data_IF_524298084264
#
_entry.id   IF_524298084264
#
_cell.length_a   1.000
_cell.length_b   1.000
_cell.length_c   1.000
_cell.angle_alpha   90.00
_cell.angle_beta   90.00
_cell.angle_gamma   90.00
#
_symmetry.space_group_name_H-M   'P 1'
#
loop_
_entity.id
_entity.type
_entity.pdbx_description
1 polymer ?
#
# COMPACT_ATOMS: atom_id res chain seq x y z
N UNK A 1 11.71 -21.02 -1.15
CA UNK A 1 10.78 -19.85 -0.62
C UNK A 1 10.36 -21.00 0.52
N UNK A 2 9.28 -22.29 0.51
CA UNK A 2 9.30 -23.08 1.55
C UNK A 2 9.66 -23.01 2.66
N UNK A 3 11.24 -23.27 2.10
CA UNK A 3 12.36 -23.88 3.50
C UNK A 3 12.96 -22.40 4.44
N UNK A 4 12.63 -21.47 3.68
CA UNK A 4 12.96 -19.63 4.51
C UNK A 4 11.87 -19.56 5.19
N UNK A 5 10.65 -19.63 4.65
CA UNK A 5 8.90 -19.66 5.61
C UNK A 5 9.18 -20.54 6.48
N UNK A 6 9.31 -21.34 6.73
CA UNK A 6 9.69 -22.66 7.59
C UNK A 6 10.32 -22.43 8.96
N UNK A 7 11.49 -21.61 8.57
CA UNK A 7 12.62 -21.31 9.54
C UNK A 7 12.11 -19.79 9.59
N UNK A 8 12.13 -18.84 9.10
CA UNK A 8 11.59 -17.52 9.64
C UNK A 8 10.59 -16.92 8.67
N UNK A 9 9.47 -16.47 9.14
CA UNK A 9 8.93 -15.75 8.65
C UNK A 9 8.91 -14.52 8.79
N UNK A 10 9.45 -13.35 9.19
CA UNK A 10 10.34 -12.36 9.53
C UNK A 10 10.89 -12.20 8.18
N UNK A 11 12.05 -13.14 8.61
CA UNK A 11 13.14 -13.42 7.02
C UNK A 11 12.50 -13.47 5.77
N UNK A 12 11.44 -14.25 5.76
CA UNK A 12 10.75 -14.60 4.32
C UNK A 12 10.41 -13.27 3.98
N UNK A 13 9.53 -12.36 5.28
CA UNK A 13 8.83 -10.77 4.46
C UNK A 13 9.75 -10.27 4.35
N UNK A 14 10.84 -10.03 5.15
CA UNK A 14 11.62 -9.22 4.42
C UNK A 14 12.79 -9.44 3.31
N UNK A 15 12.52 -10.78 2.67
CA UNK A 15 13.10 -10.71 1.62
C UNK A 15 11.87 -10.38 0.51
N UNK A 16 10.99 -10.91 0.48
CA UNK A 16 9.82 -10.42 -0.20
C UNK A 16 9.66 -8.91 -0.08
N UNK A 17 9.83 -7.94 0.98
CA UNK A 17 10.14 -6.80 0.65
C UNK A 17 11.48 -6.07 -0.25
N UNK A 18 12.83 -7.00 -0.14
CA UNK A 18 14.02 -6.50 -0.97
C UNK A 18 13.50 -6.72 -2.33
N UNK A 19 12.80 -8.06 -2.60
CA UNK A 19 12.73 -8.71 -3.98
C UNK A 19 11.34 -7.32 -4.64
N UNK A 20 10.72 -6.94 -3.78
CA UNK A 20 9.35 -6.14 -3.97
C UNK A 20 9.85 -4.60 -4.95
N UNK A 21 11.17 -4.30 -3.83
CA UNK A 21 11.81 -3.02 -4.04
C UNK A 21 12.47 -3.12 -5.45
N UNK A 22 13.41 -3.75 -5.42
CA UNK A 22 14.62 -3.63 -5.97
C UNK A 22 13.56 -4.48 -7.99
N UNK A 23 12.48 -5.46 -7.64
CA UNK A 23 11.84 -5.66 -9.29
C UNK A 23 10.88 -4.46 -9.74
N UNK A 24 10.81 -3.75 -9.09
CA UNK A 24 9.20 -2.64 -9.38
C UNK A 24 10.63 -1.67 -9.79
N UNK A 25 11.64 -0.91 -8.81
CA UNK A 25 12.41 -0.02 -9.30
C UNK A 25 13.31 -0.49 -10.58
N UNK A 26 13.83 -1.75 -11.05
CA UNK A 26 14.43 -2.26 -12.24
C UNK A 26 13.18 -2.15 -13.37
N UNK A 27 11.90 -2.51 -12.80
CA UNK A 27 10.81 -2.19 -13.77
C UNK A 27 10.79 -0.99 -14.34
N UNK A 28 10.75 -0.29 -13.64
CA UNK A 28 10.20 1.51 -13.64
C UNK A 28 11.61 2.11 -14.75
N UNK A 29 12.74 1.83 -13.98
CA UNK A 29 13.78 2.42 -15.32
C UNK A 29 13.61 1.63 -16.11
N UNK A 30 13.86 0.77 -16.35
CA UNK A 30 13.72 -0.21 -17.99
C UNK A 30 12.32 0.51 -18.57
N UNK A 31 11.46 0.84 -18.35
CA UNK A 31 10.08 1.34 -18.69
C UNK A 31 10.51 2.67 -19.41
N UNK A 32 11.23 3.47 -18.79
CA UNK A 32 11.44 4.91 -18.50
C UNK A 32 12.42 5.13 -19.91
N UNK A 33 13.83 3.92 -19.96
CA UNK A 33 14.50 3.73 -20.87
C UNK A 33 13.87 3.61 -22.56
N UNK A 34 12.50 2.69 -22.28
CA UNK A 34 11.81 2.36 -23.79
C UNK A 34 11.21 3.58 -23.97
N UNK A 35 10.57 4.66 -23.06
CA UNK A 35 9.79 5.94 -23.43
C UNK A 35 8.46 5.65 -23.06
N UNK A 36 8.59 4.28 -22.58
CA UNK A 36 6.74 3.48 -22.14
C UNK A 36 6.67 3.33 -21.50
N UNK A 37 5.70 4.34 -20.19
CA UNK A 37 5.15 4.49 -19.04
C UNK A 37 4.67 2.91 -18.57
N UNK A 38 5.44 2.30 -17.59
CA UNK A 38 5.10 0.91 -16.83
C UNK A 38 4.76 -0.29 -17.98
N UNK A 39 5.17 0.14 -18.90
CA UNK A 39 5.61 -0.99 -19.74
C UNK A 39 6.20 -2.51 -19.43
N UNK A 40 7.19 -2.61 -19.01
CA UNK A 40 8.14 -3.37 -18.22
C UNK A 40 7.29 -4.06 -16.54
N UNK A 41 7.19 -2.67 -15.99
CA UNK A 41 6.75 -2.72 -14.76
C UNK A 41 5.14 -3.64 -14.90
N UNK A 42 4.73 -4.03 -15.81
CA UNK A 42 3.84 -4.30 -16.06
C UNK A 42 3.56 -5.94 -15.40
N UNK A 43 4.55 -6.61 -16.34
CA UNK A 43 4.64 -8.26 -16.32
C UNK A 43 5.63 -8.09 -14.57
N UNK A 44 6.47 -7.51 -14.48
CA UNK A 44 6.99 -8.04 -12.94
C UNK A 44 6.15 -8.19 -12.26
N UNK A 45 5.05 -6.62 -11.94
CA UNK A 45 4.31 -6.57 -11.30
C UNK A 45 3.18 -7.79 -11.12
N UNK A 46 2.82 -8.47 -12.13
CA UNK A 46 1.93 -9.56 -12.43
C UNK A 46 2.91 -10.82 -12.36
N UNK A 47 4.02 -11.18 -12.76
CA UNK A 47 5.01 -12.47 -12.37
C UNK A 47 5.07 -12.05 -10.54
N UNK A 48 5.40 -11.10 -10.36
CA UNK A 48 5.39 -11.05 -8.68
C UNK A 48 4.25 -11.42 -7.73
N UNK A 49 3.00 -11.22 -8.15
CA UNK A 49 1.83 -11.27 -7.83
C UNK A 49 1.65 -12.80 -8.13
N UNK A 50 1.69 -13.10 -8.76
CA UNK A 50 1.46 -14.87 -9.41
C UNK A 50 2.33 -15.64 -8.75
N UNK A 51 3.57 -15.38 -8.66
CA UNK A 51 4.51 -16.20 -7.27
C UNK A 51 4.31 -16.81 -6.16
N UNK A 52 3.52 -14.95 -5.75
CA UNK A 52 2.68 -14.71 -4.52
C UNK A 52 1.90 -15.44 -3.86
N UNK A 53 0.79 -15.62 -4.73
CA UNK A 53 -0.30 -16.14 -5.00
C UNK A 53 -0.39 -17.83 -4.93
N UNK A 54 0.29 -18.00 -5.64
CA UNK A 54 0.70 -19.23 -6.27
C UNK A 54 1.57 -19.86 -4.54
N UNK A 55 2.36 -19.30 -3.96
CA UNK A 55 3.21 -19.83 -3.01
C UNK A 55 1.58 -19.66 -2.06
N UNK A 56 1.05 -18.80 -1.64
CA UNK A 56 0.08 -19.06 -0.94
C UNK A 56 -0.89 -19.67 -0.72
N UNK A 57 -1.65 -20.21 -2.24
CA UNK A 57 -2.72 -21.10 -2.13
C UNK A 57 -1.49 -22.76 -2.46
N UNK A 58 -0.60 -22.68 -2.58
CA UNK A 58 0.37 -23.94 -2.27
C UNK A 58 0.32 -24.52 -0.83
N UNK A 59 0.51 -23.49 0.12
CA UNK A 59 0.75 -23.58 1.63
C UNK A 59 -0.29 -23.32 2.44
N UNK A 60 -1.86 -23.77 1.71
CA UNK A 60 -3.09 -23.30 2.77
C UNK A 60 -3.28 -21.75 3.65
N UNK A 61 -2.47 -20.67 2.97
CA UNK A 61 -1.84 -19.05 3.72
C UNK A 61 -3.12 -18.77 3.59
N UNK A 62 -4.11 -18.37 2.81
CA UNK A 62 -4.75 -17.10 1.99
C UNK A 62 -5.43 -16.68 4.03
N UNK A 63 -6.22 -17.78 3.89
CA UNK A 63 -6.90 -17.00 5.20
C UNK A 63 -6.02 -16.74 6.59
N UNK A 64 -4.61 -16.52 6.65
CA UNK A 64 -4.10 -16.30 7.65
C UNK A 64 -3.23 -14.58 7.45
N UNK A 65 -2.96 -14.49 5.91
CA UNK A 65 -2.93 -13.51 5.59
C UNK A 65 -3.92 -13.03 4.50
N UNK A 66 -5.44 -13.00 5.67
CA UNK A 66 -5.96 -12.15 5.36
C UNK A 66 -6.68 -12.00 3.93
N UNK A 67 -6.83 -13.04 2.80
CA UNK A 67 -7.19 -13.07 1.53
C UNK A 67 -8.82 -13.91 1.69
N UNK A 68 -9.14 -13.39 2.63
CA UNK A 68 -10.77 -13.72 3.30
C UNK A 68 -11.39 -12.89 3.60
N UNK A 69 -13.06 -13.28 3.21
CA UNK A 69 -14.25 -12.45 4.03
C UNK A 69 -13.77 -11.82 5.16
N UNK A 70 -13.89 -10.57 5.56
CA UNK A 70 -14.21 -9.80 6.95
C UNK A 70 -14.79 -10.03 7.77
N UNK A 71 -14.16 -10.46 8.85
CA UNK A 71 -14.94 -11.06 10.05
C UNK A 71 -16.01 -10.20 10.81
N UNK A 72 -15.35 -8.52 10.73
CA UNK A 72 -16.37 -7.45 11.20
C UNK A 72 -17.25 -6.61 9.54
N UNK A 73 -18.36 -6.44 10.16
CA UNK A 73 -19.19 -5.65 9.21
C UNK A 73 -18.61 -4.53 8.15
N UNK A 74 -19.27 -4.04 7.00
CA UNK A 74 -19.22 -2.49 6.75
C UNK A 74 -19.25 -2.01 7.43
N UNK A 75 -20.80 -2.06 8.14
CA UNK A 75 -21.70 -0.77 8.67
C UNK A 75 -20.69 -0.48 10.27
N UNK A 76 -20.35 -1.66 10.53
CA UNK A 76 -19.80 -1.62 11.82
C UNK A 76 -18.26 -0.57 12.08
N UNK A 77 -17.60 -0.70 10.48
CA UNK A 77 -15.97 -0.34 10.16
C UNK A 77 -16.32 1.00 9.71
N UNK A 78 -17.77 1.56 9.86
CA UNK A 78 -18.04 2.91 9.14
C UNK A 78 -16.85 3.05 7.80
N UNK A 79 -16.45 2.29 6.96
CA UNK A 79 -15.75 2.44 5.64
C UNK A 79 -15.68 3.82 4.91
N UNK A 80 -17.38 3.67 4.63
CA UNK A 80 -17.95 4.78 3.94
C UNK A 80 -17.51 6.17 3.89
N UNK A 81 -17.06 6.96 4.47
CA UNK A 81 -16.28 7.71 5.26
C UNK A 81 -14.71 8.22 5.04
N UNK A 82 -14.04 7.57 5.59
CA UNK A 82 -12.66 8.02 5.53
C UNK A 82 -12.20 7.04 4.54
N UNK A 83 -12.72 6.26 3.95
CA UNK A 83 -12.23 5.62 2.44
C UNK A 83 -12.31 6.67 1.53
N UNK A 84 -13.78 6.43 1.55
CA UNK A 84 -14.31 7.15 0.17
C UNK A 84 -13.46 8.82 -0.24
N UNK A 85 -13.70 9.26 1.40
CA UNK A 85 -12.84 10.77 1.50
C UNK A 85 -11.10 10.52 0.28
N UNK A 86 -10.43 9.55 0.99
CA UNK A 86 -9.18 9.22 0.73
C UNK A 86 -8.94 8.97 -0.74
N UNK A 87 -9.67 8.03 -1.07
CA UNK A 87 -9.83 7.37 -2.67
C UNK A 87 -10.05 8.74 -3.76
N UNK A 88 -10.80 9.92 -3.15
CA UNK A 88 -10.97 11.15 -4.25
C UNK A 88 -9.76 12.33 -3.87
N UNK A 89 -8.94 11.97 -3.19
CA UNK A 89 -7.75 12.55 -3.32
C UNK A 89 -6.50 12.97 -3.90
N UNK A 90 -6.36 12.34 -4.67
CA UNK A 90 -6.11 12.52 -6.19
C UNK A 90 -6.80 13.52 -7.24
N UNK A 91 -7.81 13.65 -6.88
CA UNK A 91 -8.43 14.46 -7.67
C UNK A 91 -9.16 15.75 -7.21
N UNK A 92 -8.57 15.83 -6.28
CA UNK A 92 -9.59 17.50 -5.29
C UNK A 92 -8.99 18.79 -6.04
N UNK A 93 -7.34 18.94 -6.62
CA UNK A 93 -7.59 19.98 -7.37
C UNK A 93 -7.40 20.44 -8.49
N UNK A 94 -7.39 18.96 -9.61
CA UNK A 94 -7.65 18.98 -10.50
C UNK A 94 -7.32 17.73 -11.41
N UNK A 95 -8.31 17.86 -12.76
CA UNK A 95 -7.97 16.16 -13.32
C UNK A 95 -7.37 16.62 -14.59
N UNK A 96 -6.73 15.98 -14.85
CA UNK A 96 -5.62 15.90 -16.15
C UNK A 96 -5.11 14.13 -16.67
N UNK A 97 -5.40 13.96 -17.92
CA UNK A 97 -4.80 13.37 -18.90
C UNK A 97 -3.86 13.00 -18.88
N UNK A 98 -2.58 12.53 -17.86
CA UNK A 98 -1.02 13.22 -18.15
C UNK A 98 -0.29 12.04 -19.17
N UNK A 99 -0.97 10.67 -19.48
CA UNK A 99 -0.61 9.73 -20.46
C UNK A 99 -1.20 9.59 -21.87
N UNK A 100 -0.75 9.07 -22.69
CA UNK A 100 -1.31 8.51 -23.41
C UNK A 100 -2.60 7.13 -22.93
N UNK A 101 -3.62 6.61 -23.60
CA UNK A 101 -4.31 5.63 -23.07
C UNK A 101 -3.86 4.66 -22.82
N UNK A 102 -3.20 3.95 -23.84
CA UNK A 102 -2.24 3.26 -23.89
C UNK A 102 -1.74 2.90 -22.47
N UNK A 103 -0.78 4.06 -21.87
CA UNK A 103 -0.18 3.69 -20.92
C UNK A 103 -0.93 4.26 -19.56
N UNK A 104 -2.18 4.99 -19.52
CA UNK A 104 -2.89 4.89 -18.62
C UNK A 104 -3.49 3.67 -18.27
N UNK A 105 -3.82 2.84 -19.32
CA UNK A 105 -4.28 1.22 -19.00
C UNK A 105 -3.03 0.70 -18.22
N UNK A 106 -2.00 1.20 -18.72
CA UNK A 106 -0.63 -0.06 -18.11
C UNK A 106 0.02 0.92 -16.78
N UNK A 107 -0.78 1.84 -16.82
CA UNK A 107 -0.82 2.21 -15.05
C UNK A 107 -1.34 1.89 -14.06
N UNK A 108 -2.78 2.01 -14.15
CA UNK A 108 -3.64 2.03 -13.62
C UNK A 108 -3.74 -0.10 -12.99
N UNK A 109 -3.59 -0.62 -14.04
CA UNK A 109 -3.12 -2.25 -13.89
C UNK A 109 -1.80 -2.69 -12.77
N UNK A 110 -0.74 -1.44 -12.99
CA UNK A 110 0.12 -1.87 -12.41
C UNK A 110 0.01 -1.29 -11.01
N UNK A 111 -0.75 -0.52 -10.91
CA UNK A 111 -1.01 0.28 -9.03
C UNK A 111 -2.07 -0.20 -8.53
N UNK A 112 -3.24 -1.38 -9.40
CA UNK A 112 -3.75 -2.13 -8.77
C UNK A 112 -3.09 -3.39 -8.24
N UNK A 113 -1.79 -3.87 -9.23
CA UNK A 113 -0.75 -4.67 -8.87
C UNK A 113 0.09 -4.33 -7.52
N UNK A 114 0.32 -2.83 -7.59
CA UNK A 114 0.89 -2.86 -6.59
C UNK A 114 0.19 -2.65 -5.14
N UNK A 115 -0.65 -2.44 -4.85
CA UNK A 115 -2.12 -2.07 -3.72
C UNK A 115 -2.41 -3.92 -3.27
N UNK A 116 -2.37 -4.85 -3.94
CA UNK A 116 -1.97 -6.23 -3.95
C UNK A 116 -1.04 -6.62 -3.09
N UNK A 117 0.63 -6.15 -3.89
CA UNK A 117 1.61 -6.89 -3.60
C UNK A 117 2.10 -5.99 -1.98
N UNK A 118 1.66 -4.40 -1.95
CA UNK A 118 2.24 -4.10 -0.74
C UNK A 118 1.37 -4.28 0.60
N UNK A 119 -0.03 -4.56 0.58
CA UNK A 119 -0.86 -4.97 1.29
C UNK A 119 -0.54 -6.59 1.77
N UNK A 120 0.11 -7.56 1.33
CA UNK A 120 -0.06 -8.52 1.14
C UNK A 120 1.80 -8.99 2.10
N UNK A 121 2.27 -7.98 1.53
CA UNK A 121 3.72 -8.00 1.99
C UNK A 121 4.00 -7.02 3.10
N UNK A 122 3.13 -6.06 3.41
CA UNK A 122 3.39 -5.32 4.48
C UNK A 122 2.56 -5.69 5.79
N UNK A 123 1.23 -5.78 5.47
CA UNK A 123 -0.07 -6.62 6.76
C UNK A 123 0.04 -8.06 6.56
N UNK A 124 0.31 -8.44 5.25
CA UNK A 124 -0.16 -9.69 5.08
C UNK A 124 1.10 -10.62 5.82
N UNK A 125 2.36 -10.91 5.56
CA UNK A 125 3.48 -10.86 6.02
C UNK A 125 4.30 -10.52 6.81
N UNK A 126 4.60 -9.17 6.77
CA UNK A 126 5.49 -9.02 8.03
C UNK A 126 5.03 -8.19 9.46
N UNK A 127 3.71 -8.00 9.09
CA UNK A 127 2.58 -7.52 10.37
C UNK A 127 2.35 -8.84 11.41
N UNK A 128 2.10 -9.76 10.23
CA UNK A 128 1.63 -11.33 10.94
C UNK A 128 2.89 -12.14 11.90
N UNK A 129 3.78 -11.78 10.93
CA UNK A 129 5.43 -12.30 11.65
C UNK A 129 5.19 -11.83 12.59
N UNK A 130 5.43 -10.27 12.76
CA UNK A 130 5.63 -9.76 14.05
C UNK A 130 4.29 -9.77 15.44
N UNK A 131 3.38 -10.13 14.89
CA UNK A 131 2.41 -10.22 15.81
C UNK A 131 2.14 -11.03 16.86
N UNK A 132 3.08 -12.20 16.90
CA UNK A 132 3.37 -13.57 17.30
C UNK A 132 3.50 -12.32 19.01
N UNK A 133 4.80 -11.99 19.09
CA UNK A 133 5.77 -11.11 19.65
C UNK A 133 5.16 -9.86 20.32
N UNK A 134 4.75 -9.12 19.51
CA UNK A 134 4.55 -7.65 20.16
C UNK A 134 3.76 -7.19 19.23
N UNK A 135 2.24 -7.24 19.72
CA UNK A 135 1.34 -6.60 18.59
C UNK A 135 1.47 -4.73 18.43
N UNK A 136 1.83 -4.31 19.22
CA UNK A 136 2.49 -2.66 19.16
C UNK A 136 3.35 -2.71 18.33
N UNK A 137 4.42 -3.18 18.53
CA UNK A 137 5.86 -3.31 17.91
C UNK A 137 5.05 -3.82 16.92
N UNK A 138 4.39 -4.85 16.35
CA UNK A 138 3.95 -5.26 14.74
C UNK A 138 2.92 -4.04 14.05
N UNK A 139 2.38 -3.11 14.94
CA UNK A 139 1.89 -2.23 14.54
C UNK A 139 2.72 -1.16 13.56
N UNK A 140 3.22 -0.80 14.61
CA UNK A 140 4.58 0.39 14.32
C UNK A 140 5.49 0.01 13.06
N UNK A 141 6.17 -1.19 13.70
CA UNK A 141 6.97 -1.73 12.22
C UNK A 141 6.43 -1.89 10.89
N UNK A 142 5.57 -2.28 10.90
CA UNK A 142 4.59 -2.54 9.32
C UNK A 142 4.37 -1.28 8.84
N UNK A 143 3.81 -0.13 9.73
CA UNK A 143 3.42 0.97 9.25
C UNK A 143 4.48 1.84 8.55
N UNK A 144 5.34 2.13 9.60
CA UNK A 144 6.58 2.55 9.40
C UNK A 144 7.51 2.20 8.08
N UNK A 145 8.08 0.90 8.31
CA UNK A 145 8.34 0.50 7.24
C UNK A 145 7.71 0.60 6.01
N UNK A 146 6.66 0.35 5.72
CA UNK A 146 5.55 0.69 4.46
C UNK A 146 6.02 1.82 4.23
N UNK A 147 5.54 3.22 4.78
CA UNK A 147 5.43 4.76 4.89
C UNK A 147 7.43 5.15 4.17
N UNK A 148 8.52 4.53 4.45
CA UNK A 148 9.94 4.79 4.81
C UNK A 148 10.38 4.09 3.55
N UNK A 149 9.16 2.96 3.28
CA UNK A 149 9.84 2.01 1.74
C UNK A 149 9.19 3.69 0.56
N UNK A 150 8.69 4.15 0.54
CA UNK A 150 8.76 5.34 -0.38
C UNK A 150 9.82 6.28 -0.68
N UNK A 151 11.17 6.40 0.49
CA UNK A 151 12.17 6.73 0.21
C UNK A 151 12.93 6.83 -0.73
N UNK A 152 12.82 4.81 -1.53
CA UNK A 152 13.54 4.78 -2.43
C UNK A 152 12.60 5.52 -3.81
N UNK A 153 12.02 6.40 -3.76
CA UNK A 153 11.41 6.99 -5.12
C UNK A 153 12.65 8.31 -5.22
N UNK A 154 13.20 8.86 -4.53
CA UNK A 154 14.58 9.47 -4.33
C UNK A 154 16.10 9.04 -5.09
N UNK A 155 15.78 7.66 -5.11
CA UNK A 155 17.18 6.99 -6.05
C UNK A 155 16.99 5.88 -7.14
N UNK A 156 15.40 5.83 -7.35
CA UNK A 156 15.18 4.66 -8.20
C UNK A 156 14.51 5.59 -9.89
N UNK A 157 15.22 6.64 -9.74
CA UNK A 157 15.14 7.41 -10.70
C UNK A 157 13.65 7.82 -11.80
N UNK A 158 13.06 7.95 -10.38
CA UNK A 158 11.57 8.61 -11.00
C UNK A 158 11.46 9.79 -11.15
N UNK A 159 12.86 10.56 -10.40
CA UNK A 159 13.00 12.03 -10.80
C UNK A 159 11.84 12.83 -9.24
N UNK A 160 11.68 12.00 -8.33
CA UNK A 160 10.72 12.56 -7.41
C UNK A 160 11.45 13.51 -6.42
N UNK A 161 11.07 14.72 -6.68
CA UNK A 161 11.70 15.59 -5.14
C UNK A 161 11.41 15.44 -3.75
N UNK A 162 12.51 16.38 -3.14
CA UNK A 162 13.07 15.06 -1.65
C UNK A 162 11.80 15.95 -0.97
N UNK A 163 11.12 16.73 -0.81
CA UNK A 163 10.00 17.44 0.19
C UNK A 163 8.77 17.06 0.01
N UNK A 164 8.04 16.75 -1.47
CA UNK A 164 6.97 15.96 -1.81
C UNK A 164 7.20 14.38 -1.85
N UNK A 165 8.28 13.72 -1.80
CA UNK A 165 8.76 12.62 -1.18
C UNK A 165 8.43 12.57 0.26
N UNK A 166 9.09 12.97 1.07
CA UNK A 166 8.84 13.25 2.41
C UNK A 166 7.85 13.76 2.71
N UNK A 167 6.62 14.40 2.11
CA UNK A 167 5.40 14.47 2.57
C UNK A 167 4.62 12.75 2.34
N UNK A 168 5.28 12.28 1.12
CA UNK A 168 4.78 11.18 1.04
C UNK A 168 4.43 9.69 1.80
N UNK A 169 5.95 9.63 2.49
CA UNK A 169 6.95 9.15 3.67
C UNK A 169 5.60 9.21 4.64
N UNK A 170 5.38 10.14 4.95
CA UNK A 170 4.52 10.85 5.88
C UNK A 170 2.98 10.46 6.04
N UNK A 171 2.23 10.98 5.00
CA UNK A 171 1.00 9.98 4.57
C UNK A 171 0.97 8.88 4.78
N UNK A 172 1.77 8.50 4.14
CA UNK A 172 1.85 7.00 3.46
C UNK A 172 2.46 6.11 5.17
N UNK A 173 2.40 6.70 6.08
CA UNK A 173 3.31 5.83 7.75
C UNK A 173 1.62 5.80 7.97
N UNK A 174 0.97 7.35 7.96
CA UNK A 174 -0.37 7.26 8.71
C UNK A 174 -1.57 6.59 8.00
N UNK A 175 -1.52 6.17 6.43
CA UNK A 175 -2.24 4.90 5.55
C UNK A 175 -1.94 3.76 6.10
N UNK A 176 -0.14 3.82 6.40
CA UNK A 176 0.05 2.23 6.72
C UNK A 176 -0.60 2.18 8.36
N UNK A 177 -0.64 2.95 9.06
CA UNK A 177 -1.52 2.58 10.47
C UNK A 177 -2.64 2.05 10.50
N UNK A 178 -3.30 3.06 9.28
CA UNK A 178 -4.91 2.88 9.38
C UNK A 178 -5.30 1.14 8.46
N UNK A 179 -4.39 1.27 7.52
CA UNK A 179 -4.60 -0.47 7.11
C UNK A 179 -4.26 -1.53 7.86
N UNK A 180 -3.22 -1.58 8.95
CA UNK A 180 -3.04 -2.27 10.01
C UNK A 180 -3.83 -2.54 10.84
N UNK A 181 -4.57 -1.60 11.04
CA UNK A 181 -5.46 -1.45 12.00
C UNK A 181 -7.25 -1.90 11.39
N UNK A 182 -7.29 -1.75 10.01
CA UNK A 182 -8.17 -2.21 9.72
C UNK A 182 -7.89 -3.64 9.74
N UNK A 183 -6.84 -4.19 8.87
CA UNK A 183 -6.80 -5.81 8.79
C UNK A 183 -6.74 -6.75 10.13
N UNK A 184 -5.76 -6.32 11.43
CA UNK A 184 -5.96 -6.15 12.43
C UNK A 184 -7.57 -6.84 13.33
N UNK A 185 -8.35 -5.85 13.43
CA UNK A 185 -9.45 -5.66 13.51
C UNK A 185 -10.61 -6.54 12.71
N UNK A 186 -10.89 -6.55 11.71
CA UNK A 186 -10.96 -7.42 10.15
C UNK A 186 -10.57 -8.85 10.17
N UNK A 187 -9.59 -8.97 10.30
CA UNK A 187 -8.74 -10.09 9.40
C UNK A 187 -8.63 -10.31 8.12
N UNK A 188 -9.18 -9.51 7.48
CA UNK A 188 -9.52 -9.30 6.37
C UNK A 188 -8.68 -8.07 5.49
N UNK A 189 -7.96 -8.07 4.13
CA UNK A 189 -6.80 -7.15 3.46
C UNK A 189 -7.64 -7.06 2.54
N UNK A 190 -9.01 -7.68 2.16
CA UNK A 190 -9.32 -7.41 0.83
C UNK A 190 -10.00 -5.49 0.60
N UNK A 191 -10.29 -5.03 1.83
CA UNK A 191 -10.65 -3.67 1.61
C UNK A 191 -9.41 -2.66 1.53
N UNK A 192 -8.38 -3.04 2.49
CA UNK A 192 -6.79 -2.67 2.18
C UNK A 192 -6.38 -2.39 0.89
N UNK A 193 -6.72 -3.78 0.34
CA UNK A 193 -5.68 -3.84 -1.13
C UNK A 193 -6.72 -3.11 -2.50
N UNK A 194 -8.27 -3.44 -2.00
CA UNK A 194 -8.70 -2.87 -3.01
C UNK A 194 -8.71 -0.96 -2.99
N UNK A 195 -8.54 -0.12 -1.31
CA UNK A 195 -8.76 1.06 -1.28
C UNK A 195 -7.46 1.38 -1.64
N UNK A 196 -5.93 0.88 -1.49
CA UNK A 196 -4.50 1.03 -1.54
C UNK A 196 -4.34 1.13 -3.60
N UNK A 197 -5.27 -0.07 -3.81
CA UNK A 197 -5.09 -0.36 -5.53
C UNK A 197 -5.67 0.86 -5.98
N UNK A 198 -6.75 1.33 -5.63
CA UNK A 198 -7.81 2.41 -6.59
C UNK A 198 -7.30 3.79 -6.35
N UNK A 199 -6.31 4.16 -4.69
CA UNK A 199 -6.02 5.24 -4.61
C UNK A 199 -4.67 5.61 -5.60
N UNK A 200 -4.02 4.49 -5.60
CA UNK A 200 -2.59 4.54 -6.10
C UNK A 200 -3.11 4.62 -8.14
N UNK A 201 -4.03 4.09 -8.45
CA UNK A 201 -4.89 4.09 -9.58
C UNK A 201 -5.27 5.32 -10.17
N UNK A 202 -5.84 6.47 -9.37
CA UNK A 202 -6.29 7.22 -9.64
C UNK A 202 -5.32 8.84 -9.81
N UNK A 203 -3.92 8.29 -9.00
CA UNK A 203 -3.19 8.85 -9.23
C UNK A 203 -2.28 9.70 -10.56
N UNK A 204 -3.17 8.54 -11.64
CA UNK A 204 -2.44 9.27 -12.69
C UNK A 204 -3.75 9.84 -13.23
N UNK A 205 -4.46 10.39 -12.73
CA UNK A 205 -5.34 11.56 -13.18
C UNK A 205 -4.98 13.31 -12.39
N UNK A 206 -4.42 12.82 -11.22
CA UNK A 206 -3.75 14.13 -10.86
C UNK A 206 -2.99 15.33 -11.73
N UNK A 207 -3.30 15.89 -11.66
CA UNK A 207 -2.72 17.56 -11.81
C UNK A 207 -1.75 17.86 -11.18
N UNK A 208 -0.69 17.21 -10.81
CA UNK A 208 0.71 17.66 -9.88
C UNK A 208 1.66 18.70 -10.49
N UNK A 209 1.82 18.82 -12.24
CA UNK A 209 2.10 19.58 -12.55
C UNK A 209 1.87 21.56 -12.16
N UNK A 210 0.75 21.36 -11.56
CA UNK A 210 0.04 22.82 -11.41
C UNK A 210 0.06 22.86 -9.88
N UNK A 211 0.46 21.97 -8.89
CA UNK A 211 0.40 22.00 -7.73
C UNK A 211 0.90 23.03 -6.73
N UNK A 212 0.51 23.78 -6.19
CA UNK A 212 1.18 24.77 -5.56
C UNK A 212 1.73 24.04 -4.18
N UNK A 213 2.68 24.09 -3.61
CA UNK A 213 3.20 23.73 -2.40
C UNK A 213 2.77 23.49 -1.10
N UNK A 214 1.96 24.68 -0.93
CA UNK A 214 0.91 24.81 -0.35
C UNK A 214 -0.43 23.93 -0.24
N UNK A 215 -0.79 23.51 -1.24
CA UNK A 215 -1.76 22.61 -1.64
C UNK A 215 -1.85 21.20 -1.35
N UNK A 216 -0.24 21.39 -2.07
CA UNK A 216 0.54 19.53 -1.42
C UNK A 216 0.64 19.10 -0.02
N UNK A 217 1.13 20.32 0.93
CA UNK A 217 1.30 20.47 2.50
C UNK A 217 -0.21 20.14 3.00
N UNK A 218 -1.06 21.03 2.56
CA UNK A 218 -2.49 20.72 2.97
C UNK A 218 -3.26 19.22 2.74
N UNK A 219 -3.03 18.66 1.55
CA UNK A 219 -3.48 17.36 1.26
C UNK A 219 -2.49 16.35 2.02
N UNK A 220 -1.44 16.58 2.39
CA UNK A 220 -0.66 15.69 3.22
C UNK A 220 -1.20 15.77 4.59
N UNK A 221 -1.61 16.85 5.11
CA UNK A 221 -2.34 17.12 6.33
C UNK A 221 -3.85 16.20 6.71
N UNK A 222 -4.39 16.57 5.47
CA UNK A 222 -5.49 15.81 5.40
C UNK A 222 -5.67 14.66 5.73
N UNK A 223 -4.60 14.00 4.57
CA UNK A 223 -4.52 12.59 4.85
C UNK A 223 -3.86 11.65 5.86
N UNK A 224 -3.31 12.16 6.33
CA UNK A 224 -2.57 12.36 7.72
C UNK A 224 -3.67 12.02 9.23
N UNK A 225 -4.21 13.32 9.25
CA UNK A 225 -5.84 13.67 9.70
C UNK A 225 -6.96 12.24 9.91
N UNK A 226 -7.32 12.56 8.30
CA UNK A 226 -7.87 11.32 8.02
C UNK A 226 -7.53 9.75 8.27
N UNK A 227 -6.15 9.79 8.14
CA UNK A 227 -5.84 7.89 7.82
C UNK A 227 -5.29 7.56 9.50
N UNK A 228 -5.01 8.89 10.32
CA UNK A 228 -4.27 8.52 11.75
C UNK A 228 -5.73 8.46 12.56
N UNK A 229 -6.66 9.42 12.43
CA UNK A 229 -8.15 9.79 13.10
C UNK A 229 -8.99 8.37 12.96
N UNK A 230 -9.09 7.71 11.36
CA UNK A 230 -9.66 6.59 11.68
C UNK A 230 -8.91 5.59 11.84
N UNK A 231 -7.39 5.34 12.03
CA UNK A 231 -6.65 4.52 12.73
C UNK A 231 -6.66 4.14 14.26
N UNK A 232 -6.99 5.73 14.92
CA UNK A 232 -7.42 5.61 16.11
C UNK A 232 -8.76 5.38 16.65
N UNK A 233 -9.56 5.66 16.19
CA UNK A 233 -10.98 5.17 16.28
C UNK A 233 -11.06 3.67 16.12
N UNK A 234 -10.66 3.22 14.80
CA UNK A 234 -10.88 1.73 15.06
C UNK A 234 -9.99 1.01 16.38
N UNK A 235 -8.70 1.75 16.92
CA UNK A 235 -8.38 1.12 18.08
C UNK A 235 -8.97 1.06 19.44
N UNK A 236 -9.47 2.38 19.62
CA UNK A 236 -10.62 2.59 20.55
C UNK A 236 -11.64 1.68 20.77
N UNK A 237 -12.33 1.20 19.30
CA UNK A 237 -13.36 0.20 19.11
C UNK A 237 -12.75 -1.38 19.31
N UNK A 238 -12.06 -1.71 19.29
CA UNK A 238 -11.01 -2.70 18.70
C UNK A 238 -10.68 -2.99 21.13
N UNK A 239 -10.53 -2.16 21.46
CA UNK A 239 -10.39 -1.81 23.33
C UNK A 239 -11.89 -2.46 24.01
N UNK A 240 -13.00 -1.41 23.39
CA UNK A 240 -13.99 -1.86 24.11
C UNK A 240 -14.17 -3.13 23.64
N UNK A 241 -14.36 -4.14 22.40
CA UNK A 241 -14.35 -5.05 22.09
C UNK A 241 -14.05 -6.21 23.02
N UNK A 242 -12.94 -5.85 23.76
CA UNK A 242 -11.87 -6.87 24.57
C UNK A 242 -12.03 -6.58 26.19
N UNK A 243 -12.87 -5.64 26.28
CA UNK A 243 -12.63 -5.14 27.88
C UNK A 243 -14.59 -5.15 28.51
#
# INVERSE_FOLDING_TARGET
MKKLYEKTELGFALMWIGIYCVAMSVGDNLSANIGIEKIITLPIALILSIVLICFLKKNDLFKKYGLCKSRVSAKQMLYYLPIFVLLTANLWYDIKLNLSVFETVLYILVMLGVGFLEEIIFRGLLFNAMLKDNVKAAIIVSSLTFGMGHIINLINGSGAEFLPNMMQVVYASAAGFMFVMIYYRTKSLLICIITHGVFNALSVFANEAGLAMQDRMISCVLLVLISGGYAIYIALKIRKDYA
#
